data_IF_720163133360
#
_entry.id   IF_720163133360
#
_cell.length_a   1.000
_cell.length_b   1.000
_cell.length_c   1.000
_cell.angle_alpha   90.00
_cell.angle_beta   90.00
_cell.angle_gamma   90.00
#
_symmetry.space_group_name_H-M   'P 1'
#
loop_
_entity.id
_entity.type
_entity.pdbx_description
1 polymer ?
#
# COMPACT_ATOMS: atom_id res chain seq x y z
N UNK A 1 -4.69 -3.87 -12.79
CA UNK A 1 -5.27 -3.67 -11.46
C UNK A 1 -7.07 -3.84 -11.81
N UNK A 2 -7.74 -3.45 -12.78
CA UNK A 2 -8.77 -2.91 -13.72
C UNK A 2 -9.39 -4.51 -13.46
N UNK A 3 -9.13 -5.39 -14.44
CA UNK A 3 -9.75 -6.27 -14.66
C UNK A 3 -10.00 -7.40 -12.92
N UNK A 4 -8.87 -7.35 -11.82
CA UNK A 4 -8.82 -7.82 -11.09
C UNK A 4 -10.08 -7.36 -9.74
N UNK A 5 -10.15 -5.55 -10.03
CA UNK A 5 -10.69 -5.07 -9.58
C UNK A 5 -12.70 -5.30 -9.88
N UNK A 6 -12.83 -5.35 -11.28
CA UNK A 6 -13.72 -5.58 -11.49
C UNK A 6 -14.60 -7.15 -11.16
N UNK A 7 -13.63 -8.09 -11.28
CA UNK A 7 -13.93 -9.74 -10.69
C UNK A 7 -14.24 -9.25 -9.38
N UNK A 8 -13.73 -8.66 -8.22
CA UNK A 8 -14.30 -8.60 -7.07
C UNK A 8 -15.76 -7.96 -6.35
N UNK A 9 -16.07 -7.05 -7.66
CA UNK A 9 -16.74 -5.91 -7.25
C UNK A 9 -17.54 -6.41 -8.07
N UNK A 10 -18.02 -4.98 -9.64
CA UNK A 10 -19.20 -5.37 -10.71
C UNK A 10 -19.18 -6.82 -11.31
N UNK A 11 -18.25 -7.48 -11.02
CA UNK A 11 -18.65 -8.94 -11.83
C UNK A 11 -19.19 -10.10 -10.51
N UNK A 12 -19.06 -9.78 -9.50
CA UNK A 12 -19.14 -10.27 -8.08
C UNK A 12 -20.39 -10.19 -8.05
N UNK A 13 -21.01 -9.08 -8.25
CA UNK A 13 -22.63 -8.66 -7.56
C UNK A 13 -23.34 -8.81 -8.67
N UNK A 14 -22.97 -8.96 -10.05
CA UNK A 14 -23.66 -9.39 -11.04
C UNK A 14 -23.95 -11.25 -10.74
N UNK A 15 -22.65 -11.82 -10.85
CA UNK A 15 -22.72 -13.29 -10.47
C UNK A 15 -23.93 -13.72 -9.82
N UNK A 16 -24.13 -12.55 -7.90
CA UNK A 16 -25.24 -12.78 -7.27
C UNK A 16 -26.78 -11.85 -6.92
N UNK A 17 -26.93 -11.80 -8.50
CA UNK A 17 -28.32 -10.95 -8.85
C UNK A 17 -28.16 -9.88 -7.82
N UNK A 18 -27.07 -9.39 -8.08
CA UNK A 18 -27.48 -7.66 -7.20
C UNK A 18 -27.76 -6.94 -7.97
N UNK A 19 -28.38 -5.70 -7.30
CA UNK A 19 -28.50 -4.31 -8.39
C UNK A 19 -27.46 -3.41 -9.00
N UNK A 20 -27.37 -3.51 -10.42
CA UNK A 20 -26.45 -2.64 -10.78
C UNK A 20 -26.05 -1.82 -10.12
N UNK A 21 -24.88 -0.89 -9.98
CA UNK A 21 -24.60 0.28 -9.33
C UNK A 21 -23.55 0.70 -10.11
N UNK A 22 -23.77 2.34 -9.96
CA UNK A 22 -23.07 3.29 -11.02
C UNK A 22 -22.83 4.48 -10.53
N UNK A 23 -21.57 5.34 -10.91
CA UNK A 23 -21.22 6.34 -10.62
C UNK A 23 -22.47 7.41 -11.34
N UNK A 24 -23.82 7.38 -11.17
CA UNK A 24 -24.57 7.97 -12.46
C UNK A 24 -26.13 8.20 -11.37
N UNK A 25 -26.73 8.90 -11.85
CA UNK A 25 -27.87 9.71 -11.55
C UNK A 25 -29.04 8.36 -11.77
N UNK A 26 -29.63 8.27 -10.82
CA UNK A 26 -30.75 7.23 -11.03
C UNK A 26 -30.48 5.75 -10.86
N UNK A 27 -28.77 5.51 -10.22
CA UNK A 27 -28.55 4.43 -9.84
C UNK A 27 -28.35 4.58 -8.17
N UNK A 28 -28.78 3.07 -7.61
CA UNK A 28 -28.42 3.02 -5.74
C UNK A 28 -27.11 3.92 -5.66
N UNK A 29 -27.21 4.82 -4.58
CA UNK A 29 -26.06 5.85 -3.72
C UNK A 29 -24.77 4.61 -3.11
N UNK A 30 -24.12 3.43 -3.54
CA UNK A 30 -23.84 2.42 -3.19
C UNK A 30 -21.98 2.98 -3.65
N UNK A 31 -21.15 3.16 -2.64
CA UNK A 31 -19.72 3.77 -3.08
C UNK A 31 -18.94 3.42 -2.13
N UNK A 32 -17.66 3.27 -2.58
CA UNK A 32 -16.29 3.20 -1.86
C UNK A 32 -15.74 4.73 -2.27
N UNK A 33 -15.13 5.64 -1.22
CA UNK A 33 -14.59 6.55 -1.80
C UNK A 33 -13.26 6.25 -0.71
N UNK A 34 -12.26 6.68 -1.92
CA UNK A 34 -10.75 6.37 -1.48
C UNK A 34 -10.17 7.33 -1.88
N UNK A 35 -9.09 7.98 -0.80
CA UNK A 35 -7.64 8.75 -1.68
C UNK A 35 -7.04 8.08 -2.70
N UNK A 36 -6.98 8.52 -3.98
CA UNK A 36 -5.86 8.40 -5.29
C UNK A 36 -6.45 8.89 -6.48
N UNK A 37 -5.87 8.69 -7.00
CA UNK A 37 -5.51 9.23 -9.15
C UNK A 37 -6.05 7.81 -9.50
N UNK A 38 -5.05 6.58 -9.61
CA UNK A 38 -5.43 5.41 -9.90
C UNK A 38 -5.09 4.09 -9.35
N UNK A 39 -6.11 3.09 -9.65
CA UNK A 39 -6.81 1.82 -8.77
C UNK A 39 -5.95 1.28 -8.41
N UNK A 40 -4.71 1.07 -9.51
CA UNK A 40 -3.26 0.56 -8.77
C UNK A 40 -2.91 0.82 -7.41
N UNK A 41 -2.78 2.21 -7.62
CA UNK A 41 -2.35 2.73 -6.26
C UNK A 41 -2.94 2.75 -5.16
N UNK A 42 -4.23 3.04 -5.25
CA UNK A 42 -4.95 2.97 -4.31
C UNK A 42 -5.39 1.57 -3.79
N UNK A 43 -5.31 0.37 -4.09
CA UNK A 43 -5.13 -0.73 -4.00
C UNK A 43 -3.99 -1.16 -3.31
N UNK A 44 -2.56 -1.22 -3.61
CA UNK A 44 -1.42 -1.37 -3.18
C UNK A 44 -1.60 -0.95 -1.59
N UNK A 45 -2.28 0.44 -1.79
CA UNK A 45 -1.64 1.02 0.28
C UNK A 45 -3.09 1.07 0.49
N UNK A 46 -2.94 0.59 2.15
CA UNK A 46 -4.00 0.48 3.17
C UNK A 46 -4.40 2.10 2.96
N UNK A 47 -5.23 2.57 2.54
CA UNK A 47 -6.07 3.87 2.79
C UNK A 47 -7.09 3.80 3.76
N UNK A 48 -6.93 5.33 4.33
CA UNK A 48 -8.44 5.59 4.91
C UNK A 48 -9.53 5.68 4.06
N UNK A 49 -10.75 4.88 3.84
CA UNK A 49 -12.00 4.80 2.69
C UNK A 49 -12.91 4.72 3.97
N UNK A 50 -13.98 5.21 3.00
CA UNK A 50 -15.42 5.75 3.47
C UNK A 50 -16.43 4.72 2.53
N UNK A 51 -17.36 3.78 3.44
CA UNK A 51 -18.26 3.31 2.85
C UNK A 51 -19.48 3.81 2.84
N UNK A 52 -20.17 4.14 1.94
CA UNK A 52 -21.41 4.45 1.57
C UNK A 52 -22.63 3.61 1.04
N UNK A 53 -23.59 2.99 1.71
CA UNK A 53 -24.93 2.36 1.44
C UNK A 53 -25.88 3.32 1.35
N UNK A 54 -26.96 3.18 0.42
CA UNK A 54 -28.27 3.96 0.44
C UNK A 54 -27.82 5.35 0.32
N UNK A 55 -26.66 6.40 0.16
CA UNK A 55 -26.20 7.54 0.36
C UNK A 55 -26.26 7.93 2.15
N UNK A 56 -25.96 6.64 2.92
CA UNK A 56 -25.08 7.26 3.84
C UNK A 56 -23.75 6.40 4.08
N UNK A 57 -23.16 7.36 5.13
CA UNK A 57 -21.79 6.52 5.32
C UNK A 57 -22.14 5.97 6.90
N UNK A 58 -21.88 4.02 6.35
CA UNK A 58 -21.81 3.26 7.04
C UNK A 58 -20.63 2.89 7.57
N UNK A 59 -19.48 3.19 7.25
CA UNK A 59 -18.20 3.29 8.08
C UNK A 59 -16.82 4.06 7.60
N UNK A 60 -16.05 4.44 8.74
CA UNK A 60 -15.03 4.95 8.02
C UNK A 60 -14.19 4.09 8.72
N UNK A 61 -12.59 3.88 7.85
CA UNK A 61 -11.50 3.39 8.66
C UNK A 61 -10.63 4.77 8.11
N UNK A 62 -9.55 5.15 8.75
CA UNK A 62 -8.51 6.11 8.69
C UNK A 62 -6.96 4.87 8.95
N UNK A 63 -6.28 4.82 7.75
CA UNK A 63 -4.94 4.37 7.53
C UNK A 63 -3.77 5.43 8.27
N UNK A 64 -3.14 4.89 8.77
CA UNK A 64 -1.65 5.76 9.14
C UNK A 64 -0.58 4.74 8.87
N UNK A 65 0.18 5.59 8.38
CA UNK A 65 1.80 4.88 7.21
C UNK A 65 2.88 5.68 8.51
N UNK A 66 3.22 4.57 9.17
CA UNK A 66 4.17 4.85 9.66
C UNK A 66 5.56 4.17 8.87
N UNK A 67 6.34 5.14 8.58
CA UNK A 67 7.75 4.87 8.03
C UNK A 67 8.99 4.90 9.11
N UNK A 68 9.30 3.01 9.26
CA UNK A 68 11.04 3.52 10.04
C UNK A 68 11.35 4.22 9.37
N UNK A 69 12.41 5.17 10.33
CA UNK A 69 13.54 6.44 9.95
C UNK A 69 15.03 5.17 9.77
N UNK A 70 14.98 4.11 8.95
CA UNK A 70 16.13 3.64 8.33
C UNK A 70 17.22 4.79 8.33
N UNK A 71 17.50 5.64 8.80
CA UNK A 71 18.78 6.28 9.87
C UNK A 71 19.93 4.90 9.80
N UNK A 72 20.27 4.37 9.43
CA UNK A 72 21.00 3.38 9.22
C UNK A 72 22.45 4.01 8.27
N UNK A 73 22.61 5.28 8.56
CA UNK A 73 24.23 5.41 7.76
C UNK A 73 25.03 4.92 9.45
N UNK A 74 24.73 3.69 9.26
CA UNK A 74 25.78 3.15 10.40
C UNK A 74 25.59 1.84 9.90
N UNK A 75 26.65 1.50 8.45
CA UNK A 75 27.16 0.50 8.06
C UNK A 75 27.65 -0.57 9.02
N UNK A 76 27.85 -1.61 9.05
CA UNK A 76 28.35 -2.64 9.92
C UNK A 76 29.43 -2.05 9.95
N UNK A 77 30.25 -1.42 11.47
CA UNK A 77 31.67 -0.75 11.23
C UNK A 77 32.24 -2.15 11.20
N UNK A 78 32.30 -2.92 9.86
CA UNK A 78 33.66 -3.93 10.13
C UNK A 78 34.16 -3.67 10.63
N UNK A 79 35.57 -4.25 11.68
CA UNK A 79 36.82 -4.15 12.24
C UNK A 79 37.44 -3.65 10.78
N UNK A 80 38.23 -2.82 10.86
CA UNK A 80 39.35 -2.30 10.17
C UNK A 80 40.50 -2.92 10.14
N UNK A 81 40.34 -4.31 9.78
CA UNK A 81 41.35 -5.31 10.12
C UNK A 81 43.06 -4.53 9.77
N UNK A 82 43.62 -4.22 10.32
CA UNK A 82 44.93 -3.79 10.03
C UNK A 82 45.47 -4.73 9.64
N UNK A 83 46.60 -4.51 8.39
CA UNK A 83 47.00 -5.53 8.07
C UNK A 83 48.59 -4.90 8.83
N UNK A 84 49.12 -6.24 9.13
CA UNK A 84 50.32 -6.61 9.99
C UNK A 84 51.11 -5.84 9.41
N UNK A 85 51.86 -4.71 10.07
CA UNK A 85 53.07 -3.99 9.69
C UNK A 85 54.05 -5.22 9.62
N UNK A 86 54.28 -5.25 8.30
CA UNK A 86 55.46 -6.19 8.22
C UNK A 86 56.81 -5.56 8.35
N UNK A 87 56.95 -5.25 9.33
CA UNK A 87 58.57 -4.76 10.30
C UNK A 87 59.41 -5.86 10.43
N UNK A 88 60.45 -5.02 9.61
CA UNK A 88 61.46 -5.19 9.48
C UNK A 88 62.64 -6.11 10.58
N UNK A 89 63.28 -7.14 9.97
CA UNK A 89 64.62 -7.24 10.01
C UNK A 89 64.78 -9.10 10.53
N UNK A 90 66.27 -9.60 10.47
CA UNK A 90 67.76 -8.62 10.50
C UNK A 90 68.35 -8.70 9.18
N UNK A 91 69.39 -8.17 8.55
CA UNK A 91 70.36 -8.59 7.83
C UNK A 91 71.30 -9.50 8.76
N UNK A 92 72.00 -10.80 8.19
CA UNK A 92 73.19 -11.10 8.09
C UNK A 92 73.41 -11.10 7.01
#
# INVERSE_FOLDING_TARGET
AEHAYAMVSTTARAALGLPDVRVEAGFPAELLAVRGERLSAVLSLAYSRIVIHRGRVVARTSAVREYCDSDTDTGPDLPRQGRPDSGAGPKS
#
